data_IF_582479527299
#
_entry.id   IF_582479527299
#
_cell.length_a   1.000
_cell.length_b   1.000
_cell.length_c   1.000
_cell.angle_alpha   90.00
_cell.angle_beta   90.00
_cell.angle_gamma   90.00
#
_symmetry.space_group_name_H-M   'P 1'
#
loop_
_entity.id
_entity.type
_entity.pdbx_description
1 polymer ?
#
# COMPACT_ATOMS: atom_id res chain seq x y z
N UNK A 1 6.50 4.18 -10.02
CA UNK A 1 5.80 3.33 -11.18
C UNK A 1 6.58 2.43 -11.55
N UNK A 2 5.79 1.06 -11.97
CA UNK A 2 5.81 -0.07 -12.47
C UNK A 2 5.01 -0.53 -14.31
N UNK A 3 5.84 -0.64 -15.16
CA UNK A 3 5.40 -0.62 -16.51
C UNK A 3 5.62 -1.90 -17.28
N UNK A 4 6.50 -2.93 -16.23
CA UNK A 4 6.72 -4.03 -16.94
C UNK A 4 6.01 -5.02 -16.38
N UNK A 5 4.77 -5.96 -17.03
CA UNK A 5 4.30 -6.68 -16.35
C UNK A 5 4.56 -7.62 -16.25
N UNK A 6 5.88 -8.47 -16.29
CA UNK A 6 6.27 -9.65 -16.02
C UNK A 6 6.24 -9.27 -14.17
N UNK A 7 7.05 -8.16 -14.34
CA UNK A 7 7.44 -7.34 -12.58
C UNK A 7 5.72 -7.17 -12.04
N UNK A 8 5.04 -6.77 -12.12
CA UNK A 8 4.04 -6.61 -11.36
C UNK A 8 3.31 -7.95 -11.13
N UNK A 9 3.16 -9.39 -12.13
CA UNK A 9 2.50 -10.13 -11.84
C UNK A 9 3.60 -11.03 -10.85
N UNK A 10 5.03 -10.75 -11.14
CA UNK A 10 5.63 -11.16 -9.62
C UNK A 10 5.45 -10.95 -8.43
N UNK A 11 4.66 -9.94 -8.21
CA UNK A 11 4.15 -9.12 -6.69
C UNK A 11 3.18 -10.02 -6.47
N UNK A 12 1.88 -10.56 -7.32
CA UNK A 12 1.07 -11.33 -6.48
C UNK A 12 0.93 -11.65 -4.79
N UNK A 13 2.19 -12.72 -5.21
CA UNK A 13 1.95 -13.14 -3.42
C UNK A 13 1.63 -11.78 -2.30
N UNK A 14 2.31 -10.96 -2.88
CA UNK A 14 2.78 -9.38 -1.54
C UNK A 14 1.29 -9.10 -1.54
N UNK A 15 -0.10 -8.88 -2.38
CA UNK A 15 -1.00 -8.39 -2.40
C UNK A 15 -2.30 -9.01 -2.54
N UNK A 16 -3.05 -8.80 -2.02
CA UNK A 16 -4.73 -9.37 -2.13
C UNK A 16 -5.56 -9.17 -3.62
N UNK A 17 -5.19 -8.57 -4.39
CA UNK A 17 -5.60 -7.94 -5.84
C UNK A 17 -5.77 -8.99 -6.58
N UNK A 18 -6.83 -9.44 -7.28
CA UNK A 18 -6.95 -10.23 -8.67
C UNK A 18 -6.31 -10.05 -9.62
N UNK A 19 -5.59 -10.91 -10.27
CA UNK A 19 -4.88 -10.84 -11.86
C UNK A 19 -5.58 -9.77 -12.85
N UNK A 20 -6.97 -9.65 -12.72
CA UNK A 20 -7.68 -9.38 -13.52
C UNK A 20 -7.99 -7.62 -13.36
N UNK A 21 -8.17 -7.29 -12.08
CA UNK A 21 -7.98 -6.18 -11.43
C UNK A 21 -6.68 -5.19 -11.64
N UNK A 22 -6.02 -5.49 -11.40
CA UNK A 22 -4.61 -5.43 -11.20
C UNK A 22 -4.00 -4.96 -13.40
N UNK A 23 -4.71 -6.09 -13.82
CA UNK A 23 -4.46 -5.50 -15.29
C UNK A 23 -5.57 -4.99 -16.30
N UNK A 24 -6.79 -4.42 -15.30
CA UNK A 24 -7.69 -3.39 -15.71
C UNK A 24 -6.92 -2.24 -15.17
N UNK A 25 -6.35 -1.95 -14.05
CA UNK A 25 -5.77 -0.76 -13.86
C UNK A 25 -4.69 -0.64 -14.35
N UNK A 26 -3.58 -1.73 -14.82
CA UNK A 26 -2.65 -1.46 -15.00
C UNK A 26 -2.67 -0.81 -16.92
N UNK A 27 -4.18 -1.20 -17.67
CA UNK A 27 -4.30 -0.53 -19.75
C UNK A 27 -5.26 0.23 -18.64
N UNK A 28 -5.56 0.98 -18.00
CA UNK A 28 -6.70 2.05 -17.60
C UNK A 28 -5.76 3.80 -18.21
N UNK A 29 -5.05 3.77 -18.41
CA UNK A 29 -4.59 5.15 -18.58
C UNK A 29 -3.76 5.06 -20.41
N UNK A 30 -3.30 6.03 -20.70
CA UNK A 30 -2.44 6.53 -22.27
C UNK A 30 -1.80 5.73 -21.81
N UNK A 31 -0.61 5.58 -20.66
CA UNK A 31 0.67 4.74 -20.50
C UNK A 31 -0.09 3.55 -20.03
N UNK A 32 0.56 2.25 -20.37
CA UNK A 32 0.21 1.07 -19.09
C UNK A 32 1.38 1.19 -18.25
N UNK A 33 0.74 1.47 -16.85
CA UNK A 33 1.90 1.48 -16.21
C UNK A 33 0.98 1.22 -14.69
N UNK A 34 1.37 1.07 -13.84
CA UNK A 34 0.32 0.98 -12.24
C UNK A 34 1.92 1.58 -11.27
N UNK A 35 1.18 2.46 -10.52
CA UNK A 35 1.58 3.24 -9.02
C UNK A 35 1.76 1.78 -8.12
N UNK A 36 3.02 1.37 -7.51
CA UNK A 36 2.69 0.06 -6.33
C UNK A 36 3.89 1.15 -5.08
N UNK A 37 2.78 0.96 -4.08
CA UNK A 37 3.42 1.52 -2.64
C UNK A 37 3.89 0.51 -2.06
N UNK A 38 4.71 0.36 -1.07
CA UNK A 38 5.30 -0.43 -0.37
C UNK A 38 5.07 -0.11 1.37
N UNK A 39 3.86 -0.64 2.09
CA UNK A 39 3.49 0.20 3.39
C UNK A 39 3.64 -1.38 4.30
N UNK A 40 4.00 -0.21 5.72
CA UNK A 40 3.65 -1.09 6.75
C UNK A 40 2.65 -0.73 7.87
N UNK A 41 1.72 -1.58 8.07
CA UNK A 41 0.57 -1.62 8.81
C UNK A 41 1.13 -1.48 10.28
N UNK A 42 0.48 -0.56 11.20
CA UNK A 42 0.50 -0.61 12.41
C UNK A 42 -0.84 -0.67 12.98
N UNK A 43 -0.97 -1.24 14.24
CA UNK A 43 -1.89 -1.60 14.75
C UNK A 43 -2.25 -0.25 15.81
N UNK A 44 -3.27 0.38 16.29
CA UNK A 44 -2.88 1.29 17.42
C UNK A 44 -4.60 1.14 18.47
N UNK A 45 -4.47 2.00 19.48
CA UNK A 45 -6.32 2.07 19.99
C UNK A 45 -6.65 2.88 19.24
N UNK A 46 -7.90 2.64 19.47
CA UNK A 46 -9.03 3.62 18.60
C UNK A 46 -8.47 5.17 19.29
N UNK A 47 -8.74 6.46 18.41
CA UNK A 47 -8.76 7.80 18.65
C UNK A 47 -9.89 7.91 17.63
N UNK A 48 -10.38 9.08 18.45
CA UNK A 48 -11.22 10.36 17.65
C UNK A 48 -10.70 11.38 17.01
N UNK A 49 -10.71 11.90 16.26
CA UNK A 49 -10.61 12.89 15.10
C UNK A 49 -11.90 13.87 14.85
N UNK A 50 -12.56 15.43 15.28
CA UNK A 50 -13.03 16.17 15.04
C UNK A 50 -12.80 15.98 13.19
N UNK A 51 -14.35 15.97 12.86
CA UNK A 51 -14.51 15.60 11.22
C UNK A 51 -13.72 16.74 10.68
N UNK A 52 -13.45 16.53 9.67
CA UNK A 52 -12.68 17.85 8.48
C UNK A 52 -12.70 18.03 7.43
N UNK A 53 -13.31 18.40 6.34
CA UNK A 53 -13.28 18.81 4.56
C UNK A 53 -12.72 17.57 4.06
N UNK A 54 -11.48 17.85 4.77
CA UNK A 54 -10.33 16.43 3.79
C UNK A 54 -10.51 15.64 3.86
N UNK A 55 -11.42 14.49 5.14
CA UNK A 55 -11.85 13.48 5.10
C UNK A 55 -13.15 12.99 4.65
N UNK A 56 -13.74 13.90 3.80
CA UNK A 56 -14.73 13.47 3.13
C UNK A 56 -14.38 12.73 2.00
N UNK A 57 -15.72 11.97 1.27
CA UNK A 57 -15.32 11.54 -0.23
C UNK A 57 -14.09 9.78 -0.45
N UNK A 58 -14.21 9.79 -1.36
CA UNK A 58 -13.39 8.65 -2.07
C UNK A 58 -11.85 8.68 -1.78
N UNK A 59 -11.54 8.72 -0.49
CA UNK A 59 -9.95 8.83 -0.45
C UNK A 59 -9.44 7.56 -0.10
N UNK A 60 -7.81 7.41 -0.82
CA UNK A 60 -6.97 6.15 -0.08
C UNK A 60 -6.23 6.67 0.87
N UNK A 61 -5.80 8.29 0.91
CA UNK A 61 -5.07 8.73 2.12
C UNK A 61 -5.45 10.17 2.61
N UNK A 62 -5.77 10.47 4.40
CA UNK A 62 -5.85 11.39 4.33
C UNK A 62 -4.82 12.08 5.81
N UNK A 63 -4.66 13.55 5.28
CA UNK A 63 -3.66 14.04 6.28
C UNK A 63 -4.43 14.20 7.85
N UNK A 64 -3.61 13.72 8.71
CA UNK A 64 -4.10 13.65 10.41
C UNK A 64 -3.68 15.24 10.53
N UNK A 65 -4.54 15.81 11.51
CA UNK A 65 -3.93 17.01 11.95
C UNK A 65 -3.40 16.91 12.91
N UNK A 66 -3.26 15.81 13.49
CA UNK A 66 -2.28 15.35 15.14
C UNK A 66 -1.22 14.60 14.71
N UNK A 67 -0.48 14.38 15.54
CA UNK A 67 0.93 13.14 15.69
C UNK A 67 0.03 12.18 15.63
N UNK A 68 0.00 10.59 15.20
CA UNK A 68 -0.60 9.86 15.40
C UNK A 68 -0.47 8.90 16.81
N UNK A 69 -0.71 7.96 17.47
CA UNK A 69 -0.38 7.52 18.94
C UNK A 69 0.62 7.34 18.73
N UNK A 70 1.63 7.39 20.15
CA UNK A 70 2.96 6.78 21.09
C UNK A 70 3.02 5.40 20.32
N UNK A 71 1.62 4.61 21.07
CA UNK A 71 2.21 3.04 21.34
C UNK A 71 0.38 2.71 19.99
N UNK A 72 1.84 2.55 19.07
CA UNK A 72 1.49 1.85 18.02
C UNK A 72 2.49 0.35 17.63
N UNK A 73 1.75 -1.04 17.57
CA UNK A 73 2.44 -1.75 17.18
C UNK A 73 2.36 -2.33 15.76
N UNK A 74 3.54 -3.14 14.98
CA UNK A 74 3.02 -3.46 13.59
C UNK A 74 2.92 -4.61 13.40
N UNK A 75 1.54 -4.32 12.69
CA UNK A 75 0.91 -6.09 12.65
C UNK A 75 1.52 -6.85 12.23
N UNK A 76 2.62 -6.87 11.48
CA UNK A 76 3.53 -7.85 11.16
C UNK A 76 4.90 -7.90 11.74
N UNK A 77 5.33 -8.70 12.32
CA UNK A 77 6.71 -9.20 12.62
C UNK A 77 8.11 -8.25 12.05
N UNK A 78 8.64 -7.48 12.99
CA UNK A 78 10.12 -6.80 12.41
C UNK A 78 10.28 -8.39 11.21
N UNK A 79 10.85 -9.38 11.39
CA UNK A 79 11.55 -10.07 10.79
C UNK A 79 11.04 -10.79 9.57
N UNK A 80 9.52 -10.81 9.41
CA UNK A 80 8.68 -11.23 8.33
C UNK A 80 8.44 -9.98 7.78
N UNK A 81 8.39 -8.57 8.29
CA UNK A 81 7.99 -7.85 7.27
C UNK A 81 9.50 -7.53 6.63
N UNK A 82 10.85 -7.75 7.15
CA UNK A 82 11.85 -7.39 6.59
C UNK A 82 12.18 -8.32 5.58
N UNK A 83 12.11 -9.73 5.95
CA UNK A 83 11.67 -10.70 4.47
C UNK A 83 10.80 -9.88 3.85
N UNK A 84 9.96 -10.16 3.34
CA UNK A 84 8.96 -9.76 2.22
C UNK A 84 9.18 -8.39 1.86
N UNK A 85 9.58 -7.46 2.90
CA UNK A 85 10.38 -6.15 1.82
C UNK A 85 11.55 -6.50 0.80
N UNK A 86 12.44 -7.59 1.46
CA UNK A 86 13.75 -7.67 0.60
C UNK A 86 13.07 -8.70 -0.42
N UNK A 87 12.37 -9.44 -0.73
CA UNK A 87 11.52 -10.13 -1.71
C UNK A 87 11.11 -9.07 -2.47
N UNK A 88 10.41 -8.68 -2.37
CA UNK A 88 9.63 -7.36 -3.09
C UNK A 88 10.57 -5.98 -3.49
N UNK A 89 11.18 -5.83 -3.24
CA UNK A 89 12.64 -4.99 -3.26
C UNK A 89 13.43 -5.49 -4.85
N UNK A 90 13.78 -7.14 -4.55
CA UNK A 90 14.33 -7.61 -5.64
C UNK A 90 13.50 -7.97 -6.95
N UNK A 91 12.51 -7.90 -6.60
CA UNK A 91 11.61 -8.37 -7.89
C UNK A 91 11.53 -6.92 -8.51
N UNK A 92 11.80 -5.67 -8.05
CA UNK A 92 11.40 -4.29 -8.33
C UNK A 92 12.88 -3.92 -8.67
N UNK A 93 14.05 -4.20 -8.58
CA UNK A 93 15.34 -3.67 -9.10
C UNK A 93 15.45 -4.63 -10.18
#
# INVERSE_FOLDING_TARGET
>A
TLSDWNQIKALEPFHVWTEDLVRERFDCGDVQQIHCALVRVYRTEPFTLPYAKGYGGCRTWVKLPVPPPERMEPVMEDSVFEKSRTAIETILS
#
